data_IF_540859582492
#
_entry.id   IF_540859582492
#
_cell.length_a   1.000
_cell.length_b   1.000
_cell.length_c   1.000
_cell.angle_alpha   90.00
_cell.angle_beta   90.00
_cell.angle_gamma   90.00
#
_symmetry.space_group_name_H-M   'P 1'
#
loop_
_entity.id
_entity.type
_entity.pdbx_description
1 polymer ?
#
# COMPACT_ATOMS: atom_id res chain seq x y z
N UNK A 1 10.48 -3.71 -8.07
CA UNK A 1 8.92 -3.40 -8.01
C UNK A 1 9.22 -2.91 -6.41
N UNK A 2 8.22 -1.94 -5.81
CA UNK A 2 8.64 -1.60 -4.70
C UNK A 2 7.17 -1.99 -3.67
N UNK A 3 7.45 -2.62 -2.37
CA UNK A 3 6.99 -2.69 -1.71
C UNK A 3 6.55 -2.18 -0.30
N UNK A 4 5.88 -1.26 0.42
CA UNK A 4 5.51 -0.94 1.48
C UNK A 4 5.20 -2.07 2.56
N UNK A 5 5.70 -2.24 3.57
CA UNK A 5 5.29 -2.83 4.81
C UNK A 5 4.23 -1.98 6.15
N UNK A 6 2.99 -2.06 6.36
CA UNK A 6 2.38 -1.48 7.29
C UNK A 6 2.22 -2.40 8.31
N UNK A 7 2.22 -2.09 9.40
CA UNK A 7 1.62 -2.86 10.11
C UNK A 7 0.63 -2.81 10.77
N UNK A 8 -0.31 -1.80 10.68
CA UNK A 8 -1.72 -1.17 11.15
C UNK A 8 -2.92 -0.92 10.15
N UNK A 9 -4.16 -1.28 10.17
CA UNK A 9 -4.67 -0.81 8.89
C UNK A 9 -5.40 0.41 8.83
N UNK A 10 -4.86 1.19 10.06
CA UNK A 10 -4.86 2.72 9.96
C UNK A 10 -3.69 3.18 8.74
N UNK A 11 -2.12 2.70 9.18
CA UNK A 11 -1.05 2.92 8.17
C UNK A 11 -2.10 2.46 7.13
N UNK A 12 -1.99 1.33 6.57
CA UNK A 12 -2.12 0.88 5.02
C UNK A 12 -3.62 1.93 4.58
N UNK A 13 -4.40 2.24 5.63
CA UNK A 13 -5.30 3.51 4.91
C UNK A 13 -4.76 4.53 3.97
N UNK A 14 -4.04 4.88 5.02
CA UNK A 14 -3.49 6.33 4.72
C UNK A 14 -2.50 6.44 3.98
N UNK A 15 -1.58 4.87 3.33
CA UNK A 15 -0.27 5.08 2.81
C UNK A 15 -1.05 4.65 1.45
N UNK A 16 -2.22 4.23 0.77
CA UNK A 16 -3.08 3.73 0.10
C UNK A 16 -4.01 4.97 -0.03
N UNK A 17 -4.32 5.55 0.46
CA UNK A 17 -4.72 7.23 -0.27
C UNK A 17 -3.92 8.32 -0.59
N UNK A 18 -2.95 7.97 0.03
CA UNK A 18 -1.72 8.85 -0.70
C UNK A 18 -1.29 8.49 -2.35
N UNK A 19 -1.10 7.19 -2.08
CA UNK A 19 -1.08 6.55 -3.24
C UNK A 19 -2.14 7.05 -4.62
N UNK A 20 -3.15 6.75 -4.04
CA UNK A 20 -3.96 7.13 -4.84
C UNK A 20 -4.35 8.37 -5.55
N UNK A 21 -4.25 9.21 -4.82
CA UNK A 21 -3.99 10.96 -4.96
C UNK A 21 -2.95 10.98 -5.91
N UNK A 22 -1.91 10.24 -5.61
CA UNK A 22 -0.94 10.57 -6.83
C UNK A 22 -0.94 9.80 -8.37
N UNK A 23 -2.65 8.63 -8.34
CA UNK A 23 -2.30 7.76 -9.25
C UNK A 23 -1.47 6.87 -9.55
N UNK A 24 -0.97 6.50 -8.45
CA UNK A 24 0.00 5.04 -8.18
C UNK A 24 -0.94 4.05 -8.36
N UNK A 25 -0.80 2.98 -9.27
CA UNK A 25 -1.57 1.63 -8.75
C UNK A 25 -0.70 0.63 -7.87
N UNK A 26 -1.52 0.27 -7.33
CA UNK A 26 -0.80 -0.48 -6.13
C UNK A 26 -2.00 -1.99 -6.10
N UNK A 27 -1.07 -3.18 -5.09
CA UNK A 27 -2.53 -4.13 -4.41
C UNK A 27 -1.82 -4.05 -3.05
N UNK A 28 -3.11 -4.38 -2.00
CA UNK A 28 -2.55 -4.30 -0.86
C UNK A 28 -2.95 -5.41 -0.29
N UNK A 29 -2.07 -6.25 0.25
CA UNK A 29 -2.44 -7.81 0.87
C UNK A 29 -2.41 -7.72 2.74
N UNK A 30 -3.34 -8.68 3.00
CA UNK A 30 -3.49 -8.35 4.53
C UNK A 30 -2.70 -9.93 4.80
N UNK A 31 -1.90 -9.93 5.91
CA UNK A 31 -1.39 -11.23 6.44
C UNK A 31 -1.25 -11.48 8.10
N UNK A 32 -0.73 -12.16 8.59
CA UNK A 32 -0.47 -12.35 10.30
C UNK A 32 0.21 -11.13 10.78
N UNK A 33 0.60 -10.24 10.11
CA UNK A 33 2.06 -9.74 10.49
C UNK A 33 1.46 -8.09 9.78
N UNK A 34 0.24 -7.99 9.49
CA UNK A 34 0.34 -6.60 9.15
C UNK A 34 -0.25 -6.72 6.88
N UNK A 35 0.16 -5.53 6.69
CA UNK A 35 -0.34 -4.63 5.51
C UNK A 35 0.64 -5.11 4.61
N UNK A 36 1.18 -5.81 3.01
CA UNK A 36 1.92 -5.31 2.38
C UNK A 36 1.55 -4.65 1.23
N UNK A 37 1.89 -3.19 0.81
CA UNK A 37 1.65 -2.68 -0.35
C UNK A 37 2.44 -2.85 -1.48
N UNK A 38 1.65 -3.54 -2.12
CA UNK A 38 3.18 -3.86 -3.85
C UNK A 38 2.42 -2.43 -4.72
N UNK A 39 3.40 -1.77 -5.11
CA UNK A 39 3.44 -0.98 -6.47
C UNK A 39 3.54 -1.27 -7.60
N UNK A 40 2.41 -1.32 -8.55
CA UNK A 40 2.51 -2.27 -9.87
C UNK A 40 2.59 -1.45 -10.83
N UNK A 41 2.25 0.30 -10.68
CA UNK A 41 1.93 1.07 -11.87
C UNK A 41 2.14 2.32 -11.53
N UNK A 42 1.84 3.15 -12.71
CA UNK A 42 1.40 4.66 -12.62
C UNK A 42 2.29 5.67 -11.69
N UNK A 43 3.25 5.15 -12.16
CA UNK A 43 5.17 6.07 -11.92
C UNK A 43 5.78 6.14 -12.71
#
# INVERSE_FOLDING_TARGET
MSKIFCKTTEQMAEVAASLTRRGIIFNATEDSNGWTIELTGGF
#
